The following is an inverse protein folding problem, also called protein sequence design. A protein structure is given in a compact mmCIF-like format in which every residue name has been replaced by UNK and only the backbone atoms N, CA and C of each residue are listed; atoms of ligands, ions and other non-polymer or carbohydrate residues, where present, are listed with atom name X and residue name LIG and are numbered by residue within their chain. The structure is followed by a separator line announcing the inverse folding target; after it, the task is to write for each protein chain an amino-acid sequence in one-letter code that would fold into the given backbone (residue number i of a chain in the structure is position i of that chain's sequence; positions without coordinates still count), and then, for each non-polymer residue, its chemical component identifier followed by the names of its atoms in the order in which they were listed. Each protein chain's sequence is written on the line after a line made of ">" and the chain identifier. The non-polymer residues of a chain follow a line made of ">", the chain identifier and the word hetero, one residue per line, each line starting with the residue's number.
data_IF_683762582790
#
_entry.id   IF_683762582790
#
_cell.length_a   1.000
_cell.length_b   1.000
_cell.length_c   1.000
_cell.angle_alpha   90.00
_cell.angle_beta   90.00
_cell.angle_gamma   90.00
#
_symmetry.space_group_name_H-M   'P 1'
#
loop_
_entity.id
_entity.type
_entity.pdbx_description
1 polymer ?
#
# COMPACT_ATOMS: atom_id res chain seq x y z
N UNK A 1 -8.15 -13.90 -2.92
CA UNK A 1 -8.42 -13.25 -1.86
C UNK A 1 -8.28 -11.58 -1.83
N UNK A 2 -8.44 -11.18 -3.66
CA UNK A 2 -7.86 -9.28 -4.07
C UNK A 2 -8.98 -9.40 -3.89
N UNK A 3 -9.71 -8.94 -3.04
CA UNK A 3 -11.17 -7.95 -2.92
C UNK A 3 -11.07 -6.77 -2.08
N UNK A 4 -10.98 -7.36 -1.08
CA UNK A 4 -10.19 -6.26 0.08
C UNK A 4 -9.16 -5.60 0.56
N UNK A 5 -8.39 -5.43 -0.26
CA UNK A 5 -7.08 -4.82 0.07
C UNK A 5 -7.01 -3.08 1.35
N UNK A 6 -6.78 -3.54 2.30
CA UNK A 6 -6.46 -2.45 3.16
C UNK A 6 -4.83 -1.74 2.47
N UNK A 7 -4.25 -2.09 2.64
CA UNK A 7 -2.52 -1.59 2.70
C UNK A 7 -2.04 -2.47 1.82
N UNK A 8 -1.36 -2.20 0.68
CA UNK A 8 -0.96 -2.94 -0.56
C UNK A 8 0.41 -3.61 0.21
N UNK A 9 1.21 -2.22 1.45
CA UNK A 9 2.53 -2.94 1.37
C UNK A 9 3.05 -2.73 2.82
N UNK A 10 2.27 -3.25 4.29
CA UNK A 10 2.18 -2.86 4.90
C UNK A 10 3.42 -3.65 6.06
N UNK A 11 4.20 -3.05 6.69
CA UNK A 11 5.30 -3.65 7.18
C UNK A 11 4.46 -4.52 8.74
N UNK A 12 3.39 -4.20 9.53
CA UNK A 12 2.67 -4.77 10.31
C UNK A 12 1.32 -4.77 10.25
N UNK A 13 0.64 -5.47 11.03
CA UNK A 13 -0.67 -5.28 10.82
C UNK A 13 -1.11 -4.24 11.47
N UNK A 14 -2.48 -3.28 11.23
CA UNK A 14 -3.05 -2.40 11.77
C UNK A 14 -4.65 -2.62 12.54
N UNK A 15 -4.79 -2.23 13.75
CA UNK A 15 -6.12 -2.25 14.31
C UNK A 15 -7.50 -0.98 13.33
N UNK A 16 -6.44 -0.36 12.60
CA UNK A 16 -7.58 0.49 12.38
C UNK A 16 -8.37 0.03 10.99
N UNK A 17 -7.87 -1.71 10.52
CA UNK A 17 -8.58 -2.29 10.10
C UNK A 17 -9.33 -3.46 10.02
N UNK A 18 -10.39 -3.55 9.76
CA UNK A 18 -10.92 -4.91 10.13
C UNK A 18 -10.25 -6.37 10.56
N UNK A 19 -10.41 -6.57 11.24
CA UNK A 19 -9.29 -8.04 12.02
C UNK A 19 -9.93 -9.29 10.63
N UNK A 20 -9.08 -9.74 9.64
CA UNK A 20 -9.21 -10.65 8.85
C UNK A 20 -9.11 -12.09 9.19
N UNK A 21 -9.68 -13.03 8.96
CA UNK A 21 -9.05 -13.79 9.79
C UNK A 21 -7.39 -14.40 9.84
N UNK A 22 -6.64 -14.83 11.24
CA UNK A 22 -5.31 -14.82 10.71
C UNK A 22 -4.94 -15.86 9.79
N UNK A 23 -5.79 -16.24 8.61
CA UNK A 23 -5.17 -17.19 7.70
C UNK A 23 -5.26 -16.03 6.53
N UNK A 24 -5.55 -14.57 6.38
CA UNK A 24 -5.51 -14.01 5.28
C UNK A 24 -4.43 -12.64 5.98
N UNK A 25 -3.91 -12.39 7.01
CA UNK A 25 -2.82 -11.99 7.10
C UNK A 25 -1.72 -11.74 6.27
N UNK A 26 -1.13 -10.44 5.55
CA UNK A 26 -0.22 -10.36 4.99
C UNK A 26 0.66 -8.97 5.12
N UNK A 27 0.62 -8.84 6.47
CA UNK A 27 1.93 -7.85 6.61
C UNK A 27 3.22 -8.60 6.48
N UNK A 28 4.11 -7.74 6.30
CA UNK A 28 5.84 -7.89 5.91
C UNK A 28 6.35 -8.96 7.06
N UNK A 29 5.97 -8.66 8.26
CA UNK A 29 6.48 -9.24 9.26
C UNK A 29 5.68 -10.56 9.92
N UNK A 30 3.94 -10.71 9.42
CA UNK A 30 3.58 -11.61 9.59
C UNK A 30 4.09 -12.89 8.90
N UNK A 31 4.45 -12.73 7.16
CA UNK A 31 4.88 -13.14 6.40
C UNK A 31 6.75 -14.01 6.47
N UNK A 32 7.47 -12.55 7.01
CA UNK A 32 8.91 -13.41 7.31
C UNK A 32 9.00 -14.00 8.75
N UNK A 33 7.77 -14.12 9.68
CA UNK A 33 8.04 -14.56 10.93
C UNK A 33 7.26 -16.06 10.29
N UNK A 34 6.26 -16.49 9.52
CA UNK A 34 5.93 -17.57 9.26
C UNK A 34 7.01 -18.41 8.58
N UNK A 35 7.88 -17.74 7.60
CA UNK A 35 9.19 -18.66 6.97
C UNK A 35 10.15 -18.84 7.95
N UNK A 36 10.28 -18.09 8.89
CA UNK A 36 11.49 -18.14 10.22
C UNK A 36 10.45 -19.46 10.40
N UNK A 37 9.81 -19.67 10.95
CA UNK A 37 9.03 -20.70 11.84
C UNK A 37 9.23 -21.97 11.17
N UNK A 38 9.12 -21.81 9.54
CA UNK A 38 9.18 -22.95 8.74
C UNK A 38 10.25 -23.65 8.77
N UNK A 39 11.44 -22.97 9.19
CA UNK A 39 12.87 -23.14 8.88
C UNK A 39 13.73 -22.42 8.06
N UNK A 40 13.23 -21.19 7.75
CA UNK A 40 14.18 -20.29 6.26
C UNK A 40 15.06 -19.48 7.17
N UNK A 41 16.20 -19.92 6.66
CA UNK A 41 17.21 -18.83 7.89
C UNK A 41 16.85 -17.34 7.42
N UNK A 42 17.10 -16.32 8.16
CA UNK A 42 16.81 -14.71 7.37
C UNK A 42 18.06 -14.46 6.58
N UNK A 43 19.17 -14.90 6.58
CA UNK A 43 19.59 -14.55 5.00
C UNK A 43 19.77 -15.33 3.67
N UNK A 44 18.09 -15.86 3.98
CA UNK A 44 18.18 -16.51 2.26
C UNK A 44 16.36 -15.67 1.97
N UNK A 45 16.53 -14.72 2.68
CA UNK A 45 15.05 -13.81 2.50
C UNK A 45 15.29 -12.43 2.40
N UNK A 46 15.08 -12.03 0.96
CA UNK A 46 14.88 -10.37 0.47
C UNK A 46 13.04 -9.88 0.76
N UNK A 47 13.16 -9.11 1.48
CA UNK A 47 12.16 -7.86 1.51
C UNK A 47 11.84 -7.59 0.52
N UNK A 48 10.45 -7.56 -0.31
CA UNK A 48 10.25 -7.00 -1.42
C UNK A 48 9.58 -5.49 -1.00
N UNK A 49 9.68 -4.46 -1.46
CA UNK A 49 9.32 -2.94 -1.41
C UNK A 49 8.48 -2.83 -2.79
N UNK A 50 7.39 -2.53 -2.66
CA UNK A 50 7.00 -1.84 -4.10
C UNK A 50 7.11 -0.38 -3.86
N UNK A 51 8.01 0.06 -5.47
CA UNK A 51 7.76 1.56 -5.89
C UNK A 51 6.52 2.37 -6.52
N UNK A 52 5.20 1.77 -5.74
CA UNK A 52 3.98 1.80 -6.58
C UNK A 52 2.82 1.86 -5.16
N UNK A 53 1.71 2.42 -5.76
CA UNK A 53 0.12 2.39 -5.20
C UNK A 53 -0.37 1.18 -5.72
N UNK A 54 -1.29 0.52 -4.83
CA UNK A 54 -2.84 0.33 -5.22
C UNK A 54 -4.03 0.67 -4.84
N UNK A 55 -4.89 1.28 -6.41
CA UNK A 55 -6.44 1.32 -5.92
C UNK A 55 -7.28 0.12 -5.33
N UNK A 56 -7.65 0.63 -3.85
CA UNK A 56 -8.36 -0.70 -3.68
C UNK A 56 -9.31 -0.51 -4.79
N UNK A 57 -10.07 -1.91 -5.07
CA UNK A 57 -11.69 -2.42 -5.64
C UNK A 57 -12.49 -1.89 -5.12
N UNK A 58 -12.56 -1.34 -3.98
CA UNK A 58 -13.65 -0.34 -3.42
C UNK A 58 -13.40 0.98 -2.86
N UNK A 59 -13.68 1.98 -3.01
CA UNK A 59 -13.12 2.77 -2.24
C UNK A 59 -14.02 2.96 -0.81
N UNK A 60 -12.96 2.92 0.77
CA UNK A 60 -13.64 2.49 1.63
C UNK A 60 -13.14 3.62 2.71
N UNK A 61 -14.46 3.85 3.97
CA UNK A 61 -14.44 4.81 4.68
C UNK A 61 -13.61 3.85 5.60
N UNK A 62 -12.05 4.19 6.58
CA UNK A 62 -11.45 4.02 7.49
C UNK A 62 -12.46 3.60 8.86
N UNK A 63 -12.58 2.22 9.48
CA UNK A 63 -13.29 1.86 10.33
C UNK A 63 -14.37 1.45 10.20
N UNK A 64 -14.66 0.84 8.74
CA UNK A 64 -15.56 0.22 8.73
C UNK A 64 -15.61 -1.52 8.16
N UNK A 65 -16.58 -1.98 8.98
CA UNK A 65 -16.16 -3.85 9.40
C UNK A 65 -16.68 -4.05 8.04
N UNK A 66 -15.87 -4.29 6.89
CA UNK A 66 -15.61 -5.13 5.91
C UNK A 66 -16.03 -6.25 5.36
N UNK A 67 -16.47 -6.90 6.67
CA UNK A 67 -16.99 -8.21 6.86
C UNK A 67 -18.79 -8.38 6.41
N UNK A 68 -19.10 -6.80 7.25
CA UNK A 68 -20.54 -6.36 7.27
C UNK A 68 -21.15 -6.03 5.88
N UNK A 69 -20.24 -5.72 5.26
CA UNK A 69 -20.50 -4.83 4.27
C UNK A 69 -20.58 -6.03 3.10
N UNK A 70 -19.17 -6.34 3.16
CA UNK A 70 -19.42 -7.60 1.77
C UNK A 70 -20.50 -8.73 2.42
N UNK A 71 -21.21 -9.03 3.34
CA UNK A 71 -22.17 -9.46 3.48
C UNK A 71 -22.97 -9.03 2.66
N UNK A 72 -23.25 -8.04 2.81
CA UNK A 72 -24.93 -7.49 2.58
C UNK A 72 -24.83 -7.02 1.12
N UNK A 73 -23.96 -6.58 0.42
CA UNK A 73 -23.39 -6.42 -0.76
C UNK A 73 -23.83 -7.40 -2.11
N UNK A 74 -23.29 -8.21 -2.00
CA UNK A 74 -23.33 -9.13 -2.45
C UNK A 74 -22.09 -9.69 -3.69
N UNK A 75 -20.53 -9.97 -3.18
CA UNK A 75 -19.97 -8.71 -4.17
C UNK A 75 -19.60 -9.72 -5.27
N UNK A 76 -19.89 -10.60 -5.33
CA UNK A 76 -19.51 -11.56 -6.88
C UNK A 76 -20.10 -10.63 -8.03
N UNK A 77 -20.87 -10.00 -8.07
CA UNK A 77 -21.23 -9.19 -9.07
C UNK A 77 -21.56 -7.45 -9.34
N UNK A 78 -21.08 -7.19 -8.17
CA UNK A 78 -21.35 -5.42 -8.50
C UNK A 78 -19.57 -5.09 -9.16
N UNK A 79 -19.37 -4.52 -9.69
CA UNK A 79 -18.16 -3.56 -10.33
C UNK A 79 -17.43 -3.05 -8.93
N UNK A 80 -16.38 -3.63 -9.72
CA UNK A 80 -14.76 -3.33 -8.48
C UNK A 80 -14.54 -2.40 -8.06
N UNK A 81 -15.05 -1.13 -8.77
CA UNK A 81 -14.98 0.33 -8.04
C UNK A 81 -16.12 1.40 -8.41
N UNK A 82 -16.76 1.87 -7.75
CA UNK A 82 -17.43 2.85 -7.65
C UNK A 82 -17.18 3.75 -8.96
N UNK A 83 -18.77 4.25 -9.30
CA UNK A 83 -18.47 5.28 -10.89
C UNK A 83 -17.97 6.45 -10.37
N UNK A 84 -17.79 7.04 -9.25
CA UNK A 84 -17.00 8.31 -8.72
C UNK A 84 -15.75 8.19 -8.70
N UNK A 85 -15.23 6.85 -8.02
CA UNK A 85 -13.79 6.63 -8.27
C UNK A 85 -12.74 6.13 -9.77
N UNK A 86 -13.68 5.37 -10.18
CA UNK A 86 -13.62 5.75 -11.58
C UNK A 86 -13.17 6.88 -12.65
N UNK A 87 -14.27 7.46 -12.55
CA UNK A 87 -14.33 9.17 -13.15
C UNK A 87 -13.38 9.86 -12.36
N UNK A 88 -12.92 9.70 -11.28
CA UNK A 88 -11.40 10.14 -10.49
C UNK A 88 -10.78 9.97 -10.82
N UNK A 89 -10.36 8.76 -11.51
CA UNK A 89 -8.89 8.41 -11.91
C UNK A 89 -8.78 8.02 -12.82
N UNK A 90 -10.09 8.45 -14.41
CA UNK A 90 -9.86 8.67 -15.56
C UNK A 90 -9.78 9.95 -15.83
N UNK A 91 -9.76 11.12 -14.73
CA UNK A 91 -9.08 12.17 -14.80
C UNK A 91 -7.86 12.32 -14.42
N UNK A 92 -7.70 11.46 -13.92
CA UNK A 92 -6.06 12.02 -13.77
C UNK A 92 -5.01 10.63 -14.86
N UNK A 93 -5.69 9.96 -15.81
CA UNK A 93 -5.19 9.33 -16.73
C UNK A 93 -5.26 7.60 -16.57
N UNK A 94 -6.08 7.03 -15.32
CA UNK A 94 -5.58 5.81 -15.08
C UNK A 94 -6.84 4.95 -15.83
N UNK A 95 -6.92 3.72 -16.14
CA UNK A 95 -8.05 3.08 -16.01
C UNK A 95 -8.11 1.76 -15.37
N UNK A 96 -8.85 1.90 -14.54
CA UNK A 96 -8.68 1.42 -13.04
C UNK A 96 -9.56 -0.29 -13.73
N UNK A 97 -10.24 0.01 -14.63
CA UNK A 97 -10.31 -1.52 -15.45
C UNK A 97 -9.32 -2.84 -16.12
N UNK A 98 -8.32 -1.63 -16.25
CA UNK A 98 -7.05 -2.46 -16.60
C UNK A 98 -6.00 -2.93 -15.38
N UNK A 99 -5.75 -1.88 -14.86
CA UNK A 99 -4.90 -1.72 -13.53
C UNK A 99 -5.37 -0.84 -12.41
N UNK A 100 -4.96 -1.80 -11.28
CA UNK A 100 -4.70 -0.68 -9.83
C UNK A 100 -3.84 -0.01 -9.70
N UNK A 101 -2.57 -0.06 -10.53
CA UNK A 101 -0.90 0.24 -10.26
C UNK A 101 -1.30 1.46 -10.24
N UNK A 102 -0.93 2.35 -9.49
CA UNK A 102 -0.20 3.95 -9.23
C UNK A 102 1.43 4.00 -9.34
N UNK A 103 2.15 4.43 -10.21
CA UNK A 103 4.32 4.54 -9.71
C UNK A 103 4.07 5.64 -9.11
N UNK A 104 5.34 5.25 -8.20
CA UNK A 104 5.34 6.20 -7.10
C UNK A 104 5.79 7.81 -7.89
N UNK A 105 6.08 8.19 -8.84
CA UNK A 105 6.40 9.20 -9.75
C UNK A 105 4.58 10.01 -9.80
N UNK A 106 3.64 8.90 -10.22
CA UNK A 106 2.29 9.89 -10.10
C UNK A 106 1.93 10.07 -8.89
N UNK A 107 1.53 9.23 -8.41
CA UNK A 107 1.45 9.55 -6.87
C UNK A 107 2.27 10.59 -6.16
N UNK A 108 3.23 11.15 -6.66
CA UNK A 108 3.83 12.32 -6.31
C UNK A 108 3.56 13.49 -6.96
N UNK A 109 3.54 13.35 -8.28
CA UNK A 109 3.30 14.11 -9.37
C UNK A 109 2.29 14.68 -9.55
N UNK A 110 0.82 13.30 -9.35
CA UNK A 110 0.06 14.14 -9.73
C UNK A 110 -0.97 13.79 -8.92
N UNK A 111 -1.21 13.00 -7.77
CA UNK A 111 -1.84 12.83 -6.90
C UNK A 111 -1.82 13.96 -5.59
N UNK A 112 -0.52 13.74 -5.03
CA UNK A 112 0.08 14.84 -3.93
C UNK A 112 -0.25 16.58 -4.41
N UNK A 113 0.17 16.55 -5.91
CA UNK A 113 0.06 17.78 -6.43
C UNK A 113 -1.12 18.27 -7.27
N UNK A 114 -2.32 17.54 -6.65
CA UNK A 114 -3.25 17.84 -7.73
C UNK A 114 -4.00 18.91 -7.57
N UNK A 115 -3.95 19.82 -8.43
CA UNK A 115 -4.48 21.01 -8.34
C UNK A 115 -5.91 21.25 -7.83
N UNK A 116 -6.87 20.59 -7.62
CA UNK A 116 -7.76 20.73 -6.96
C UNK A 116 -7.92 20.10 -5.27
N UNK A 117 -6.71 19.66 -5.34
CA UNK A 117 -6.30 19.29 -3.78
C UNK A 117 -7.37 18.20 -2.85
N UNK A 118 -7.43 17.42 -4.12
CA UNK A 118 -8.91 16.02 -3.62
C UNK A 118 -8.00 14.62 -3.24
N UNK A 119 -6.79 14.88 -3.54
CA UNK A 119 -5.96 14.15 -2.03
C UNK A 119 -5.28 14.18 -0.67
N UNK A 120 -5.29 13.39 0.08
CA UNK A 120 -4.73 14.03 1.26
C UNK A 120 -3.65 12.86 2.17
N UNK A 121 -2.41 13.04 2.15
CA UNK A 121 -1.85 12.27 2.74
C UNK A 121 -1.93 11.82 4.25
N UNK A 122 -2.13 10.26 4.05
CA UNK A 122 -2.38 9.77 6.14
C UNK A 122 -0.65 9.05 5.88
N UNK A 123 -0.40 9.15 7.26
CA UNK A 123 0.31 7.70 7.84
C UNK A 123 -0.74 6.43 8.62
N UNK A 124 -0.56 5.06 8.72
CA UNK A 124 -0.56 4.45 9.61
C UNK A 124 0.30 4.21 10.69
N UNK A 125 0.79 4.46 12.06
CA UNK A 125 1.29 4.66 12.69
C UNK A 125 1.54 2.74 13.07
N UNK A 126 0.45 2.07 13.29
CA UNK A 126 0.71 0.68 13.01
C UNK A 126 1.39 -0.17 11.89
N UNK A 127 0.50 -0.19 11.07
CA UNK A 127 1.20 -0.75 9.72
C UNK A 127 2.67 -0.25 9.23
N UNK A 128 3.04 1.45 10.03
CA UNK A 128 4.12 2.13 9.07
C UNK A 128 3.75 1.82 7.31
N UNK A 129 2.78 2.49 7.48
CA UNK A 129 2.54 2.87 5.83
C UNK A 129 2.08 4.33 5.44
N UNK A 130 2.15 4.92 4.64
CA UNK A 130 1.34 6.04 4.07
C UNK A 130 0.25 5.49 3.27
N UNK A 131 -0.94 6.34 3.17
CA UNK A 131 -1.86 6.41 2.46
C UNK A 131 -2.78 7.32 1.93
N UNK A 132 -3.57 7.30 1.28
CA UNK A 132 -4.34 8.82 0.83
C UNK A 132 -5.50 8.38 0.81
N UNK A 133 -6.66 9.29 0.91
CA UNK A 133 -7.90 9.43 0.99
C UNK A 133 -8.14 10.40 0.01
N UNK A 134 -9.16 10.25 -0.89
CA UNK A 134 -10.13 11.33 -1.51
C UNK A 134 -11.00 11.77 -0.78
N UNK A 135 -12.28 13.20 -0.87
CA UNK A 135 -12.87 13.61 -0.73
C UNK A 135 -14.52 12.90 -1.07
N UNK A 136 -15.45 12.13 -0.51
CA UNK A 136 -16.14 11.80 -0.62
C UNK A 136 -17.26 13.09 -1.46
N UNK A 137 -18.30 12.92 -2.11
CA UNK A 137 -19.62 14.21 -2.29
C UNK A 137 -19.85 14.72 -1.36
N UNK A 138 -20.29 14.15 -0.28
CA UNK A 138 -20.60 14.50 1.29
C UNK A 138 -19.12 14.90 2.25
N UNK A 139 -18.18 15.41 1.69
CA UNK A 139 -16.95 16.21 2.51
C UNK A 139 -16.49 14.96 2.98
N UNK A 140 -16.91 13.14 3.13
CA UNK A 140 -16.18 12.17 3.78
C UNK A 140 -14.98 11.63 3.17
N UNK A 141 -13.85 11.08 4.23
CA UNK A 141 -12.76 10.58 3.39
C UNK A 141 -13.21 9.46 3.21
N UNK A 142 -12.58 8.98 2.15
CA UNK A 142 -12.40 7.84 1.27
C UNK A 142 -11.25 7.15 1.21
N UNK A 143 -10.88 6.21 1.58
CA UNK A 143 -9.70 5.31 0.83
C UNK A 143 -9.35 5.17 0.12
N UNK A 144 -8.44 6.09 -1.05
CA UNK A 144 -7.69 5.95 -2.48
C UNK A 144 -6.83 4.63 -2.49
N UNK A 145 -5.49 4.85 -1.57
CA UNK A 145 -5.01 4.00 -2.50
C UNK A 145 -3.33 4.25 -0.51
N UNK A 146 -2.88 2.77 -0.62
CA UNK A 146 -1.91 3.12 -0.20
C UNK A 146 -0.88 2.98 -0.74
N UNK A 147 0.48 3.09 -0.68
CA UNK A 147 1.89 3.22 -1.26
C UNK A 147 2.76 2.89 -0.26
N UNK A 148 4.45 3.29 -0.62
CA UNK A 148 5.38 3.29 0.05
C UNK A 148 6.10 5.14 -0.49
N UNK A 149 6.69 5.40 0.98
CA UNK A 149 7.58 6.93 0.91
C UNK A 149 8.73 6.46 1.12
N UNK A 150 9.63 7.66 1.58
CA UNK A 150 10.53 7.44 1.86
C UNK A 150 10.75 7.33 3.53
N UNK A 151 9.72 7.82 4.67
CA UNK A 151 9.66 7.43 5.77
C UNK A 151 9.16 5.63 5.59
N UNK A 152 8.84 4.82 5.34
CA UNK A 152 8.26 3.76 5.38
C UNK A 152 9.59 3.06 4.56
N UNK A 153 9.91 3.05 3.40
CA UNK A 153 11.21 2.66 2.76
C UNK A 153 12.19 2.30 4.09
N UNK A 154 12.70 3.67 4.23
CA UNK A 154 13.54 3.82 6.05
C UNK A 154 13.48 2.47 6.41
N UNK A 155 11.90 2.51 7.50
CA UNK A 155 11.06 1.95 8.59
C UNK A 155 11.51 0.45 8.38
N UNK A 156 11.46 -0.32 6.67
CA UNK A 156 11.93 -1.39 6.19
C UNK A 156 13.03 -1.78 5.99
N UNK A 157 13.94 -0.74 6.01
CA UNK A 157 15.41 -1.02 6.05
C UNK A 157 15.63 -1.15 7.32
N UNK A 158 15.19 -0.52 8.33
CA UNK A 158 15.47 -1.12 9.51
C UNK A 158 15.08 -2.67 10.35
N UNK A 159 13.96 -2.70 9.53
CA UNK A 159 13.50 -3.64 10.29
C UNK A 159 14.01 -5.13 9.48
N UNK A 160 14.92 -4.50 8.18
CA UNK A 160 15.62 -6.04 7.19
C UNK A 160 16.49 -5.92 8.21
N UNK A 161 17.22 -5.22 8.35
CA UNK A 161 18.93 -4.72 9.56
C UNK A 161 18.64 -5.54 10.95
N UNK A 162 17.34 -5.78 11.17
CA UNK A 162 16.99 -5.97 12.84
C UNK A 162 16.47 -7.40 12.39
N UNK A 163 15.75 -8.03 11.42
CA UNK A 163 15.57 -9.48 11.19
C UNK A 163 16.86 -9.94 10.91
N UNK A 164 18.25 -9.56 10.48
CA UNK A 164 19.38 -10.21 9.68
C UNK A 164 18.59 -10.59 8.48
N UNK A 165 17.80 -9.92 7.42
CA UNK A 165 17.34 -10.40 6.15
C UNK A 165 18.59 -10.52 5.73
N UNK A 166 18.42 -10.41 3.81
CA UNK A 166 19.94 -11.00 3.08
C UNK A 166 19.68 -9.87 2.24
N UNK A 167 18.75 -8.86 2.35
CA UNK A 167 18.02 -7.70 1.78
C UNK A 167 17.33 -7.18 1.29
N UNK A 168 17.25 -6.44 0.40
CA UNK A 168 15.63 -5.60 -0.01
C UNK A 168 15.81 -6.16 -1.32
N UNK A 169 14.26 -6.35 -2.09
CA UNK A 169 13.91 -6.56 -3.63
C UNK A 169 12.91 -5.13 -3.54
N UNK A 170 13.30 -4.78 -4.55
CA UNK A 170 12.08 -3.58 -5.08
C UNK A 170 11.37 -3.60 -6.47
N UNK A 171 10.03 -3.72 -6.83
CA UNK A 171 9.77 -3.41 -8.13
C UNK A 171 8.71 -2.12 -8.12
N UNK A 172 8.95 -1.04 -8.91
CA UNK A 172 9.90 -1.44 -10.45
C UNK A 172 11.11 -0.14 -10.10
N UNK A 173 12.10 -0.01 -10.75
CA UNK A 173 12.97 0.76 -11.04
C UNK A 173 12.22 2.54 -11.57
N UNK A 174 11.24 1.66 -12.98
CA UNK A 174 11.07 2.63 -13.95
C UNK A 174 9.56 3.83 -13.07
N UNK A 175 9.55 3.41 -11.83
CA UNK A 175 8.43 3.99 -11.08
C UNK A 175 8.50 4.78 -9.96
N UNK A 176 10.44 5.56 -10.22
CA UNK A 176 10.30 5.79 -9.47
C UNK A 176 12.13 7.08 -9.84
N UNK A 177 11.40 7.62 -10.93
CA UNK A 177 12.52 9.06 -11.64
C UNK A 177 13.23 9.22 -11.09
N UNK A 178 13.05 10.16 -10.17
CA UNK A 178 14.00 11.17 -8.82
C UNK A 178 14.52 9.97 -8.30
N UNK A 179 14.95 8.57 -8.05
CA UNK A 179 15.54 7.79 -7.54
C UNK A 179 15.08 8.67 -5.79
N UNK A 180 14.11 8.84 -5.55
CA UNK A 180 13.93 9.14 -4.07
C UNK A 180 13.60 7.97 -2.93
N UNK A 181 12.84 6.61 -3.61
CA UNK A 181 12.88 5.65 -2.73
C UNK A 181 14.09 4.28 -2.78
N UNK A 182 14.68 4.83 -4.08
CA UNK A 182 15.83 3.88 -4.60
C UNK A 182 17.04 4.84 -3.29
N UNK A 183 17.07 5.41 -3.56
CA UNK A 183 18.56 6.51 -2.62
C UNK A 183 18.10 6.42 -1.47
N UNK A 184 16.62 6.29 -0.67
CA UNK A 184 16.46 6.34 0.77
C UNK A 184 17.40 4.56 1.36
N UNK A 185 16.33 3.51 0.04
CA UNK A 185 16.83 2.20 0.72
C UNK A 185 18.09 1.88 0.75
N UNK A 186 19.23 2.75 0.01
CA UNK A 186 20.36 2.37 -0.27
C UNK A 186 20.67 3.09 0.91
N UNK A 187 20.96 4.29 1.40
CA UNK A 187 21.42 5.41 2.78
C UNK A 187 20.90 4.44 3.47
N UNK A 188 19.58 3.63 3.83
CA UNK A 188 19.30 3.21 5.04
C UNK A 188 19.83 1.98 5.40
N UNK A 189 19.97 1.07 3.97
CA UNK A 189 20.81 -0.69 4.12
C UNK A 189 22.29 0.14 4.22
N UNK A 190 22.66 0.93 4.48
CA UNK A 190 24.45 1.44 4.71
C UNK A 190 24.83 1.22 3.08
N UNK A 191 24.28 0.91 1.83
CA UNK A 191 24.96 1.19 0.81
C UNK A 191 25.40 2.31 0.20
N UNK A 192 26.97 2.11 -0.06
CA UNK A 192 27.60 3.41 -0.06
C UNK A 192 28.15 3.71 -1.68
N UNK A 193 27.44 4.89 -2.14
CA UNK A 193 27.51 5.05 -3.61
C UNK A 193 28.94 5.65 -4.06
#
# INVERSE_FOLDING_TARGET
>A
AYGTQYFNSNLYDSSHWPTVAAADKYSADFVVNNYLAAGLKPSQMNLGIGFYGRVPKRAVEPGIDWTKADAQNNPVTQPYFGPQQIALFASLGYDLSKDTYVKYNDIVGKLLNDPQKRFTEHWDDEAKVPWLSVQSAEGKPLFALSYENPRSVAIKADYIKAKGLAGAMFWEYGADDQNQLARQLAESLGIKH
#
